data_IF_318442649367
#
_entry.id   IF_318442649367
#
_cell.length_a   1.000
_cell.length_b   1.000
_cell.length_c   1.000
_cell.angle_alpha   90.00
_cell.angle_beta   90.00
_cell.angle_gamma   90.00
#
_symmetry.space_group_name_H-M   'P 1'
#
loop_
_entity.id
_entity.type
_entity.pdbx_description
1 polymer ?
#
# COMPACT_ATOMS: atom_id res chain seq x y z
N UNK A 1 16.54 -11.73 -7.69
CA UNK A 1 16.26 -10.20 -8.11
C UNK A 1 15.54 -9.70 -7.29
N UNK A 2 15.56 -8.23 -7.05
CA UNK A 2 13.82 -7.44 -6.25
C UNK A 2 13.11 -6.71 -7.34
N UNK A 3 11.31 -7.26 -7.10
CA UNK A 3 10.89 -6.79 -8.61
C UNK A 3 10.41 -5.76 -7.27
N UNK A 4 9.90 -4.22 -7.54
CA UNK A 4 9.79 -3.22 -7.07
C UNK A 4 8.47 -2.88 -8.13
N UNK A 5 7.62 -2.53 -7.31
CA UNK A 5 6.03 -2.05 -7.93
C UNK A 5 5.17 -1.36 -6.80
N UNK A 6 4.14 -0.72 -8.24
CA UNK A 6 3.05 0.16 -7.80
C UNK A 6 2.44 0.65 -8.86
N UNK A 7 1.88 1.25 -7.94
CA UNK A 7 0.60 2.59 -9.59
C UNK A 7 0.62 3.86 -8.78
N UNK A 8 0.49 4.56 -9.97
CA UNK A 8 0.47 5.83 -10.19
C UNK A 8 -0.98 6.49 -10.50
N UNK A 9 -1.17 8.08 -10.48
CA UNK A 9 -2.05 9.15 -10.78
C UNK A 9 -1.35 10.46 -10.48
N UNK A 10 -1.70 10.96 -11.49
CA UNK A 10 -1.31 12.50 -11.65
C UNK A 10 -0.17 12.79 -10.64
N UNK A 11 0.95 12.68 -10.63
CA UNK A 11 2.19 12.74 -9.97
C UNK A 11 3.79 13.45 -10.83
N UNK A 12 3.05 13.96 -11.30
CA UNK A 12 4.34 14.33 -12.94
C UNK A 12 5.48 15.20 -11.79
N UNK A 13 5.29 15.94 -10.62
CA UNK A 13 6.27 16.54 -10.23
C UNK A 13 6.90 15.71 -8.86
N UNK A 14 6.68 14.35 -8.85
CA UNK A 14 7.19 13.46 -8.05
C UNK A 14 7.90 12.48 -8.51
N UNK A 15 7.57 11.86 -9.49
CA UNK A 15 7.95 10.98 -10.07
C UNK A 15 9.24 10.35 -10.16
N UNK A 16 10.30 11.64 -10.98
CA UNK A 16 11.29 11.31 -10.97
C UNK A 16 12.07 11.21 -9.81
N UNK A 17 11.40 12.36 -8.67
CA UNK A 17 12.46 12.22 -7.46
C UNK A 17 12.02 10.69 -6.51
N UNK A 18 11.13 10.47 -6.95
CA UNK A 18 10.34 9.17 -6.37
C UNK A 18 11.17 8.13 -6.92
N UNK A 19 11.32 7.89 -8.35
CA UNK A 19 12.36 6.83 -8.75
C UNK A 19 14.14 7.13 -8.44
N UNK A 20 14.54 7.79 -8.39
CA UNK A 20 15.87 8.04 -7.98
C UNK A 20 15.89 8.15 -6.60
N UNK A 21 15.29 8.46 -5.56
CA UNK A 21 15.26 7.79 -4.32
C UNK A 21 15.19 5.87 -4.72
N UNK A 22 14.27 5.50 -5.27
CA UNK A 22 14.50 4.07 -5.41
C UNK A 22 15.66 3.46 -5.58
N UNK A 23 16.44 4.15 -6.95
CA UNK A 23 17.76 3.70 -7.65
C UNK A 23 18.90 3.65 -6.46
N UNK A 24 18.65 4.12 -5.26
CA UNK A 24 19.37 4.26 -3.85
C UNK A 24 19.54 3.04 -3.59
N UNK A 25 18.71 1.67 -3.49
CA UNK A 25 18.60 0.41 -3.06
C UNK A 25 19.84 -0.19 -3.87
N UNK A 26 20.60 -0.83 -3.47
CA UNK A 26 21.75 -1.02 -4.09
C UNK A 26 21.73 -2.59 -4.07
N UNK A 27 20.35 -2.90 -5.05
CA UNK A 27 20.10 -4.11 -5.41
C UNK A 27 19.64 -4.33 -6.70
N UNK A 28 20.21 -5.42 -7.26
CA UNK A 28 19.65 -5.47 -9.26
C UNK A 28 17.65 -5.68 -8.57
N UNK A 29 17.50 -4.71 -9.60
CA UNK A 29 15.86 -4.42 -9.05
C UNK A 29 15.45 -4.49 -10.82
N UNK A 30 14.15 -4.61 -10.86
CA UNK A 30 13.11 -4.25 -11.73
C UNK A 30 11.93 -3.88 -11.27
N UNK A 31 11.41 -2.75 -12.04
CA UNK A 31 10.47 -1.50 -11.76
C UNK A 31 9.49 -1.96 -12.55
N UNK A 32 7.93 -2.20 -11.89
CA UNK A 32 6.77 -2.13 -12.54
C UNK A 32 5.19 -1.26 -12.28
N UNK A 33 5.10 -0.32 -13.20
CA UNK A 33 3.90 0.68 -12.76
C UNK A 33 2.78 0.21 -13.32
N UNK A 34 1.82 0.83 -12.84
CA UNK A 34 0.38 0.96 -13.10
C UNK A 34 0.28 2.47 -13.16
N UNK A 35 -0.21 2.73 -15.04
CA UNK A 35 -0.40 4.31 -14.61
C UNK A 35 -2.15 4.50 -14.67
N UNK A 36 -2.67 5.10 -13.62
CA UNK A 36 -4.13 4.81 -13.87
C UNK A 36 -4.74 6.33 -14.61
N UNK A 37 -4.10 6.50 -15.77
CA UNK A 37 -4.57 7.13 -16.99
C UNK A 37 -4.39 8.68 -16.37
N UNK A 38 -3.35 9.31 -16.04
CA UNK A 38 -2.89 10.37 -15.51
C UNK A 38 -3.13 11.28 -17.06
N UNK A 39 -3.14 12.45 -16.37
CA UNK A 39 -3.35 13.60 -17.65
C UNK A 39 -2.42 14.68 -17.35
N UNK A 40 -1.29 14.99 -16.99
CA UNK A 40 -0.60 15.29 -16.12
C UNK A 40 0.75 15.49 -16.81
N UNK A 41 0.72 14.15 -17.50
CA UNK A 41 2.15 14.18 -18.07
C UNK A 41 3.18 12.90 -17.40
N UNK A 42 2.53 12.77 -16.18
CA UNK A 42 3.02 11.34 -15.98
C UNK A 42 3.21 10.02 -16.59
N UNK A 43 2.46 9.48 -17.36
CA UNK A 43 3.09 8.36 -18.05
C UNK A 43 4.09 8.44 -18.94
N UNK A 44 4.01 9.50 -19.87
CA UNK A 44 4.89 9.99 -20.67
C UNK A 44 6.45 10.69 -20.30
N UNK A 45 6.64 10.97 -18.66
CA UNK A 45 7.57 11.07 -18.55
C UNK A 45 7.84 9.53 -17.95
N UNK A 46 7.08 8.55 -17.46
CA UNK A 46 7.54 7.29 -17.08
C UNK A 46 7.90 6.36 -18.64
N UNK A 47 7.54 6.43 -19.53
CA UNK A 47 7.78 5.86 -20.86
C UNK A 47 8.97 6.53 -21.11
N UNK A 48 9.49 7.67 -21.51
CA UNK A 48 10.46 8.31 -22.08
C UNK A 48 12.06 7.84 -21.06
N UNK A 49 11.46 7.14 -19.91
CA UNK A 49 12.79 7.09 -18.69
C UNK A 49 12.66 5.49 -18.30
N UNK A 50 11.60 4.95 -19.33
CA UNK A 50 11.70 3.20 -18.66
C UNK A 50 13.22 2.69 -18.86
N UNK A 51 13.86 2.70 -19.89
CA UNK A 51 15.46 2.25 -20.27
C UNK A 51 16.22 2.75 -19.37
N UNK A 52 16.49 3.94 -18.75
CA UNK A 52 16.99 4.10 -17.89
C UNK A 52 17.01 3.80 -16.19
N UNK A 53 15.83 3.39 -16.12
CA UNK A 53 15.43 2.70 -14.38
C UNK A 53 15.18 1.71 -14.63
N UNK A 54 14.93 0.67 -15.38
CA UNK A 54 14.58 -0.48 -15.46
C UNK A 54 13.20 -0.93 -15.48
N UNK A 55 12.38 0.41 -15.83
CA UNK A 55 11.35 -0.08 -15.45
C UNK A 55 10.36 -0.37 -16.69
N UNK A 56 8.85 -0.76 -16.52
CA UNK A 56 7.64 -1.52 -17.42
C UNK A 56 7.09 -0.35 -16.51
N UNK A 57 6.11 0.12 -17.70
CA UNK A 57 5.01 1.10 -17.08
C UNK A 57 4.04 0.86 -18.32
N UNK A 58 2.36 0.41 -17.48
CA UNK A 58 1.31 0.64 -18.28
C UNK A 58 0.46 1.25 -18.06
N UNK A 59 -0.56 1.64 -19.05
CA UNK A 59 -1.98 2.46 -18.50
C UNK A 59 -3.14 1.42 -18.10
N UNK A 60 -3.56 1.70 -17.38
CA UNK A 60 -4.85 0.70 -17.07
C UNK A 60 -5.50 1.70 -15.75
N UNK A 61 -6.63 1.78 -16.11
CA UNK A 61 -7.71 2.17 -15.59
C UNK A 61 -8.16 1.61 -14.22
N UNK A 62 -7.62 1.50 -12.98
CA UNK A 62 -7.75 1.24 -11.87
C UNK A 62 -7.89 2.38 -10.23
N UNK A 63 -8.18 1.41 -9.59
CA UNK A 63 -7.98 2.11 -7.90
C UNK A 63 -6.65 1.32 -7.44
N UNK A 64 -6.30 1.58 -6.33
CA UNK A 64 -5.10 1.51 -5.30
C UNK A 64 -4.99 0.04 -5.05
N UNK A 65 -5.91 -0.94 -4.64
CA UNK A 65 -5.56 -2.19 -4.78
C UNK A 65 -5.61 -2.93 -6.09
N UNK A 66 -6.38 -2.29 -7.30
CA UNK A 66 -5.98 -3.22 -8.24
C UNK A 66 -4.80 -2.98 -9.01
N UNK A 67 -4.49 -1.44 -8.82
CA UNK A 67 -3.25 -1.02 -9.88
C UNK A 67 -2.27 -1.92 -9.45
N UNK A 68 -1.62 -2.06 -8.00
CA UNK A 68 -0.36 -2.65 -7.42
C UNK A 68 -0.79 -4.32 -8.08
N UNK A 69 -1.82 -5.45 -7.51
CA UNK A 69 -2.73 -6.18 -8.22
C UNK A 69 -1.98 -6.30 -9.99
N UNK A 70 -2.25 -5.28 -10.49
CA UNK A 70 -1.93 -5.20 -12.11
C UNK A 70 -0.51 -5.19 -12.20
N UNK A 71 0.25 -4.75 -11.35
CA UNK A 71 1.82 -4.49 -11.32
C UNK A 71 2.65 -5.96 -11.03
N UNK A 72 1.65 -6.65 -9.81
CA UNK A 72 2.30 -7.57 -9.67
C UNK A 72 2.19 -8.22 -10.59
N UNK A 73 0.79 -8.61 -11.70
CA UNK A 73 0.58 -9.61 -12.76
C UNK A 73 1.80 -9.09 -14.03
N UNK A 74 2.21 -8.24 -13.81
CA UNK A 74 3.19 -7.72 -15.11
C UNK A 74 4.81 -8.39 -14.47
N UNK A 75 4.60 -8.30 -13.28
CA UNK A 75 5.97 -8.53 -12.72
C UNK A 75 6.31 -10.31 -13.13
N UNK A 76 5.28 -10.84 -12.22
CA UNK A 76 5.53 -12.03 -12.18
C UNK A 76 5.54 -13.05 -13.74
N UNK A 77 5.62 -12.68 -14.51
CA UNK A 77 5.84 -13.04 -16.11
C UNK A 77 7.52 -13.15 -16.42
N UNK A 78 8.15 -12.46 -15.69
CA UNK A 78 9.78 -12.57 -15.29
C UNK A 78 10.30 -13.42 -13.95
N UNK A 79 9.38 -13.45 -12.73
CA UNK A 79 9.65 -13.70 -11.84
C UNK A 79 9.83 -15.20 -11.33
N UNK A 80 10.97 -15.85 -10.49
CA UNK A 80 10.52 -17.10 -10.03
C UNK A 80 10.59 -16.85 -8.53
N UNK A 81 10.45 -18.37 -8.23
CA UNK A 81 10.63 -18.18 -6.47
C UNK A 81 11.34 -17.99 -5.36
N UNK A 82 12.41 -17.14 -5.63
CA UNK A 82 13.66 -17.06 -5.03
C UNK A 82 13.85 -15.51 -5.27
N UNK A 83 12.77 -14.94 -6.36
CA UNK A 83 12.34 -13.21 -6.04
C UNK A 83 12.03 -12.66 -4.99
N UNK A 84 12.01 -11.19 -4.95
CA UNK A 84 11.87 -10.47 -3.85
C UNK A 84 10.95 -9.89 -4.65
N UNK A 85 9.73 -9.11 -4.20
CA UNK A 85 8.68 -8.14 -3.95
C UNK A 85 8.44 -7.24 -2.96
N UNK A 86 8.45 -6.01 -3.27
CA UNK A 86 8.15 -4.92 -3.13
C UNK A 86 7.80 -3.78 -3.21
N UNK A 87 6.29 -3.32 -2.71
CA UNK A 87 5.47 -2.38 -3.17
C UNK A 87 5.90 -1.11 -2.87
N UNK A 88 5.72 -0.20 -3.79
CA UNK A 88 6.24 1.33 -3.17
C UNK A 88 4.78 2.54 -3.91
N UNK A 89 4.87 3.80 -3.05
CA UNK A 89 3.89 4.90 -3.48
C UNK A 89 4.95 6.00 -4.50
N UNK A 90 4.64 6.34 -5.98
CA UNK A 90 5.28 6.79 -6.38
C UNK A 90 5.33 8.15 -6.23
N UNK A 91 4.23 8.52 -5.40
CA UNK A 91 4.47 10.13 -4.66
C UNK A 91 5.05 9.91 -3.73
N UNK A 92 5.87 8.91 -3.09
CA UNK A 92 7.02 9.41 -1.90
C UNK A 92 8.55 9.29 -2.46
N UNK A 93 8.67 10.39 -1.79
CA UNK A 93 10.67 10.68 -1.85
C UNK A 93 10.89 9.52 -0.75
N UNK A 94 11.62 8.23 -0.85
CA UNK A 94 12.56 7.68 0.16
C UNK A 94 14.00 8.14 0.21
N UNK A 95 13.75 7.96 1.75
CA UNK A 95 15.31 8.65 2.45
C UNK A 95 16.31 7.32 2.24
N UNK A 96 17.40 7.35 2.23
CA UNK A 96 18.73 6.55 2.47
C UNK A 96 18.74 5.60 3.57
N UNK A 97 17.87 5.50 4.66
CA UNK A 97 17.57 4.82 5.32
C UNK A 97 17.12 3.67 4.73
N UNK A 98 15.56 3.90 4.30
CA UNK A 98 14.49 3.09 3.85
C UNK A 98 15.35 2.11 2.48
N UNK A 99 16.16 2.95 1.80
CA UNK A 99 16.84 1.85 0.75
C UNK A 99 17.62 1.12 1.92
N UNK A 100 18.39 1.23 2.69
CA UNK A 100 19.19 0.70 3.58
C UNK A 100 18.40 -0.72 3.98
N UNK A 101 16.92 -0.43 4.78
CA UNK A 101 16.48 -1.31 5.58
C UNK A 101 15.86 -2.28 3.87
N UNK A 102 15.63 -1.85 2.82
CA UNK A 102 15.17 -3.02 1.59
C UNK A 102 16.69 -3.70 1.36
N UNK A 103 17.55 -3.29 1.16
CA UNK A 103 19.08 -4.30 1.52
C UNK A 103 19.06 -5.21 2.47
N UNK A 104 18.82 -4.80 3.53
CA UNK A 104 18.93 -5.38 5.12
C UNK A 104 17.66 -6.62 5.09
N UNK A 105 16.48 -6.43 4.40
CA UNK A 105 15.55 -7.51 4.24
C UNK A 105 15.73 -8.25 3.27
N UNK A 106 16.30 -7.72 1.80
CA UNK A 106 16.75 -8.38 0.87
C UNK A 106 17.56 -9.70 1.11
N UNK A 107 18.68 -9.46 2.01
CA UNK A 107 19.78 -10.28 2.33
C UNK A 107 19.59 -11.25 3.46
N UNK A 108 18.18 -11.07 4.74
CA UNK A 108 17.86 -11.40 5.33
C UNK A 108 16.89 -12.16 5.61
N UNK A 109 15.74 -11.93 4.49
CA UNK A 109 14.10 -12.46 5.03
C UNK A 109 14.27 -13.91 4.44
N UNK A 110 13.46 -14.85 5.35
CA UNK A 110 13.13 -15.93 4.70
C UNK A 110 11.46 -16.26 4.47
N UNK A 111 11.21 -17.37 3.80
CA UNK A 111 10.30 -17.33 2.81
C UNK A 111 9.11 -17.27 3.73
N UNK A 112 8.92 -17.44 5.13
CA UNK A 112 7.68 -16.98 6.08
C UNK A 112 7.58 -15.84 6.78
N UNK A 113 8.41 -15.24 5.92
CA UNK A 113 8.76 -13.44 6.68
C UNK A 113 8.01 -12.30 5.55
N UNK A 114 7.22 -11.27 5.63
CA UNK A 114 6.93 -10.07 5.19
C UNK A 114 7.64 -8.87 6.35
N UNK A 115 8.34 -8.25 5.19
CA UNK A 115 9.28 -7.10 5.93
C UNK A 115 8.60 -5.73 5.32
N UNK A 116 8.41 -4.77 6.62
CA UNK A 116 8.02 -3.36 6.18
C UNK A 116 6.60 -3.13 6.00
N UNK A 117 6.17 -1.88 5.83
CA UNK A 117 5.00 -1.49 5.22
C UNK A 117 4.46 -1.82 3.97
N UNK A 118 5.86 -1.78 2.95
CA UNK A 118 6.02 -1.87 2.02
C UNK A 118 5.97 -3.50 1.29
N UNK A 119 5.66 -4.25 2.25
CA UNK A 119 5.16 -5.89 2.29
C UNK A 119 7.24 -6.56 1.49
N UNK A 120 7.74 -6.24 1.89
CA UNK A 120 8.89 -6.64 1.14
C UNK A 120 9.17 -9.03 1.51
N UNK A 121 8.68 -9.58 0.58
CA UNK A 121 8.16 -10.83 0.82
C UNK A 121 8.86 -11.44 -0.33
N UNK A 122 9.17 -12.76 -0.58
CA UNK A 122 9.30 -13.44 -1.39
C UNK A 122 7.79 -14.00 -2.47
N UNK A 123 8.54 -14.36 -3.87
CA UNK A 123 7.58 -14.89 -4.42
C UNK A 123 6.08 -15.54 -4.60
N UNK A 124 6.17 -16.58 -3.74
CA UNK A 124 5.41 -17.19 -2.92
C UNK A 124 4.15 -16.42 -2.13
N UNK A 125 4.90 -15.46 -1.12
CA UNK A 125 3.84 -14.91 -0.19
C UNK A 125 3.31 -14.15 -0.95
N UNK A 126 3.95 -13.05 -2.46
CA UNK A 126 3.04 -11.98 -2.76
C UNK A 126 2.42 -12.72 -3.68
N UNK A 127 2.25 -13.81 -4.61
CA UNK A 127 1.57 -14.51 -5.29
C UNK A 127 0.41 -15.02 -4.47
N UNK A 128 0.03 -15.44 -3.32
CA UNK A 128 -0.84 -16.31 -2.55
C UNK A 128 -1.54 -15.29 -1.83
N UNK A 129 -0.96 -14.01 -1.17
CA UNK A 129 -1.58 -12.93 -0.71
C UNK A 129 -1.96 -11.83 -1.85
N UNK A 130 -2.90 -11.43 -3.10
CA UNK A 130 -2.74 -10.88 -3.62
C UNK A 130 -3.31 -9.30 -3.01
N UNK A 131 -3.41 -8.66 -3.75
CA UNK A 131 -4.13 -7.57 -3.23
C UNK A 131 -5.63 -7.04 -3.90
N UNK A 132 -6.67 -7.17 -2.56
CA UNK A 132 -8.06 -6.99 -2.76
C UNK A 132 -8.58 -5.30 -3.56
N UNK A 133 -9.25 -5.57 -4.54
CA UNK A 133 -9.68 -3.91 -5.18
C UNK A 133 -10.13 -3.04 -4.47
N UNK A 134 -9.61 -2.68 -3.46
CA UNK A 134 -9.70 -1.38 -2.51
C UNK A 134 -8.78 -0.37 -2.54
N UNK A 135 -9.79 0.87 -2.10
CA UNK A 135 -9.26 2.62 -2.36
C UNK A 135 -8.93 2.91 -1.45
N UNK A 136 -8.72 2.13 -0.18
CA UNK A 136 -8.01 2.55 1.53
C UNK A 136 -7.86 1.44 2.22
N UNK A 137 -6.95 1.25 2.59
CA UNK A 137 -6.85 0.21 4.06
C UNK A 137 -6.80 -1.31 3.36
N UNK A 138 -5.99 -1.34 2.00
CA UNK A 138 -6.02 -2.35 1.47
C UNK A 138 -4.42 -2.75 1.49
N UNK A 139 -3.61 -1.81 2.25
CA UNK A 139 -2.19 -2.56 3.00
C UNK A 139 -2.70 -3.23 4.53
N UNK A 140 -3.93 -2.73 4.83
CA UNK A 140 -3.79 -3.14 6.52
C UNK A 140 -4.85 -4.18 6.44
N UNK A 141 -5.64 -4.48 5.40
CA UNK A 141 -6.31 -5.60 4.94
C UNK A 141 -5.19 -6.93 4.42
N UNK A 142 -4.15 -6.48 3.29
CA UNK A 142 -3.08 -7.77 3.27
C UNK A 142 -2.45 -8.01 4.19
N UNK A 143 -1.87 -7.05 5.22
CA UNK A 143 -0.79 -7.38 6.66
C UNK A 143 -1.97 -8.30 7.20
N UNK A 144 -2.94 -8.16 7.59
CA UNK A 144 -3.75 -9.03 8.12
C UNK A 144 -4.23 -10.54 7.35
N UNK A 145 -4.03 -10.45 6.41
CA UNK A 145 -4.43 -11.66 5.46
C UNK A 145 -2.97 -12.25 5.34
N UNK A 146 -1.72 -11.90 5.15
CA UNK A 146 -0.66 -12.69 5.98
C UNK A 146 -0.64 -12.98 7.18
N UNK A 147 -0.73 -12.33 7.96
CA UNK A 147 -0.87 -13.51 9.06
C UNK A 147 -1.81 -14.68 9.62
N UNK A 148 -3.04 -14.15 8.80
CA UNK A 148 -3.96 -15.57 8.53
C UNK A 148 -3.28 -16.24 8.27
N UNK A 149 -2.40 -16.43 6.77
CA UNK A 149 -1.94 -16.96 6.29
C UNK A 149 -0.71 -17.67 6.78
N UNK A 150 -0.15 -17.53 7.67
CA UNK A 150 0.95 -18.03 8.62
C UNK A 150 1.96 -17.32 8.40
N UNK A 151 2.03 -16.42 7.87
CA UNK A 151 3.41 -15.03 7.52
C UNK A 151 3.27 -14.37 8.54
N UNK A 152 4.58 -14.22 8.91
CA UNK A 152 5.49 -13.36 10.44
C UNK A 152 5.74 -11.83 9.27
N UNK A 153 5.00 -11.00 10.00
CA UNK A 153 5.03 -9.64 9.94
C UNK A 153 6.00 -8.88 10.41
N UNK A 154 7.44 -8.33 10.16
CA UNK A 154 8.38 -7.64 10.84
C UNK A 154 8.68 -6.30 10.31
N UNK A 155 8.26 -5.50 11.43
CA UNK A 155 8.67 -4.39 11.28
C UNK A 155 10.01 -3.44 12.11
N UNK A 156 11.10 -2.68 11.47
CA UNK A 156 11.44 -1.92 12.49
C UNK A 156 11.09 -0.82 12.75
N UNK A 157 11.63 -0.41 13.98
CA UNK A 157 11.83 0.81 14.72
C UNK A 157 10.88 1.95 13.77
N UNK A 158 10.13 2.10 14.14
CA UNK A 158 8.77 3.05 13.11
C UNK A 158 9.81 4.73 12.93
N UNK A 159 10.97 5.29 13.99
CA UNK A 159 11.71 6.25 14.26
C UNK A 159 12.00 6.35 12.78
N UNK A 160 13.07 5.00 12.62
CA UNK A 160 14.04 5.06 11.46
C UNK A 160 13.47 5.65 10.34
N UNK A 161 12.67 5.05 9.59
CA UNK A 161 11.85 4.76 8.66
C UNK A 161 10.98 6.39 8.02
N UNK A 162 10.34 7.17 9.17
CA UNK A 162 9.09 8.60 8.75
C UNK A 162 10.07 9.88 9.13
N UNK A 163 11.21 9.98 10.13
CA UNK A 163 12.24 10.91 10.48
C UNK A 163 12.42 12.03 9.39
N UNK A 164 12.86 11.68 8.25
CA UNK A 164 13.08 12.59 7.19
C UNK A 164 12.24 12.56 5.57
N UNK A 165 11.01 12.34 5.64
CA UNK A 165 10.45 12.21 4.48
C UNK A 165 10.32 14.24 4.97
N UNK A 166 10.82 14.74 3.66
CA UNK A 166 10.38 16.15 3.49
C UNK A 166 8.59 16.66 3.23
N UNK A 167 8.51 17.14 3.85
CA UNK A 167 6.75 17.86 4.15
C UNK A 167 7.18 18.70 2.98
N UNK A 168 7.28 18.26 1.93
CA UNK A 168 6.55 19.17 0.59
C UNK A 168 5.09 19.11 0.67
N UNK A 169 5.16 19.89 1.04
CA UNK A 169 3.10 20.67 1.46
C UNK A 169 2.80 20.21 -0.27
N UNK A 170 1.66 19.14 -0.16
CA UNK A 170 1.57 18.54 -1.24
C UNK A 170 -0.38 19.28 -1.40
N UNK A 171 -0.60 20.32 -2.08
CA UNK A 171 -2.14 19.97 -2.61
C UNK A 171 -3.01 19.18 -2.74
N UNK A 172 -2.86 17.68 -2.29
CA UNK A 172 -3.76 16.75 -2.28
C UNK A 172 -5.17 17.42 -2.95
N UNK A 173 -5.75 17.98 -2.56
CA UNK A 173 -7.25 18.74 -3.31
C UNK A 173 -6.97 18.95 -4.65
N UNK A 174 -5.64 19.26 -5.31
CA UNK A 174 -5.43 20.01 -7.09
C UNK A 174 -5.46 18.07 -7.45
N UNK A 175 -5.38 17.33 -7.09
CA UNK A 175 -5.38 15.76 -7.92
C UNK A 175 -6.71 15.17 -8.45
N UNK A 176 -7.92 16.25 -7.59
CA UNK A 176 -9.05 15.00 -8.01
C UNK A 176 -9.99 16.77 -8.57
N UNK A 177 -10.88 16.24 -9.77
CA UNK A 177 -11.61 17.10 -10.12
C UNK A 177 -12.80 17.48 -8.54
N UNK A 178 -12.88 18.69 -8.72
CA UNK A 178 -14.71 18.75 -7.10
C UNK A 178 -15.53 18.61 -8.07
N UNK A 179 -16.55 18.45 -7.38
CA UNK A 179 -17.97 17.48 -7.84
C UNK A 179 -18.88 16.47 -7.63
N UNK A 180 -19.76 15.84 -7.90
CA UNK A 180 -20.34 14.28 -7.35
C UNK A 180 -19.37 13.17 -7.12
N UNK A 181 -18.21 12.95 -8.47
CA UNK A 181 -17.58 12.51 -8.50
C UNK A 181 -16.51 12.10 -7.38
N UNK A 182 -16.21 13.51 -7.10
CA UNK A 182 -15.31 13.25 -5.83
C UNK A 182 -16.30 13.02 -4.19
N UNK A 183 -17.53 13.13 -4.14
CA UNK A 183 -17.76 12.58 -2.97
C UNK A 183 -17.97 11.17 -3.28
N UNK A 184 -18.14 10.57 -4.54
CA UNK A 184 -18.73 9.23 -5.04
C UNK A 184 -17.52 8.65 -4.49
N UNK A 185 -16.13 8.87 -4.78
CA UNK A 185 -14.91 8.14 -4.39
C UNK A 185 -14.44 8.18 -2.67
N UNK A 186 -15.14 9.55 -2.38
CA UNK A 186 -14.77 9.91 -0.86
C UNK A 186 -15.84 8.63 -0.27
N UNK A 187 -16.67 8.42 -0.63
CA UNK A 187 -17.38 7.36 -0.20
C UNK A 187 -17.17 5.96 -0.40
N UNK A 188 -16.76 5.48 -1.25
CA UNK A 188 -16.32 4.33 -1.57
C UNK A 188 -15.12 4.17 -1.01
N UNK A 189 -13.77 5.32 -0.66
CA UNK A 189 -12.81 4.83 0.07
C UNK A 189 -12.82 4.89 1.22
N UNK A 190 -13.96 5.35 1.98
CA UNK A 190 -14.45 5.37 3.50
C UNK A 190 -15.04 4.16 3.84
N UNK A 191 -15.86 3.25 2.59
CA UNK A 191 -16.88 1.92 2.67
C UNK A 191 -15.55 1.00 3.13
N UNK A 192 -14.43 1.32 1.87
CA UNK A 192 -12.98 0.08 1.49
C UNK A 192 -12.12 0.64 2.94
N UNK A 193 -12.32 1.05 3.73
CA UNK A 193 -11.56 1.67 4.74
C UNK A 193 -12.04 0.94 5.95
N UNK A 194 -13.44 0.49 5.86
CA UNK A 194 -14.35 0.25 7.12
C UNK A 194 -14.07 -1.71 6.63
N UNK A 195 -14.30 -1.99 5.65
CA UNK A 195 -14.02 -3.24 5.03
C UNK A 195 -12.79 -3.89 5.29
N UNK A 196 -11.00 -2.98 4.83
CA UNK A 196 -10.56 -3.64 5.06
C UNK A 196 -9.85 -3.48 6.48
N UNK A 197 -10.09 -2.70 6.94
CA UNK A 197 -10.12 -2.39 8.75
C UNK A 197 -10.56 -3.44 9.79
N UNK A 198 -11.35 -4.05 8.93
CA UNK A 198 -12.25 -4.97 9.56
C UNK A 198 -13.01 -4.18 10.66
N UNK A 199 -13.72 -3.75 10.09
CA UNK A 199 -14.87 -3.13 11.30
C UNK A 199 -16.23 -3.50 11.52
N UNK A 200 -15.99 -4.65 12.47
CA UNK A 200 -17.26 -5.50 12.58
C UNK A 200 -18.66 -4.90 13.78
N UNK A 201 -17.99 -3.62 14.40
CA UNK A 201 -19.15 -3.64 15.23
C UNK A 201 -19.31 -1.86 15.10
N UNK A 202 -20.66 -1.65 15.70
CA UNK A 202 -21.07 0.09 15.35
C UNK A 202 -19.71 0.86 16.49
N UNK A 203 -19.56 0.45 17.60
CA UNK A 203 -18.36 1.22 18.38
C UNK A 203 -17.06 1.49 17.68
N UNK A 204 -16.24 0.43 16.86
CA UNK A 204 -15.44 0.25 16.33
C UNK A 204 -15.71 1.33 14.88
N UNK A 205 -16.67 1.05 14.25
CA UNK A 205 -16.97 2.58 13.13
C UNK A 205 -16.89 3.66 13.29
N UNK A 206 -18.07 4.12 14.80
CA UNK A 206 -18.08 5.14 15.32
C UNK A 206 -16.59 5.72 15.93
N UNK A 207 -15.16 5.39 16.15
CA UNK A 207 -14.11 5.57 16.63
C UNK A 207 -13.29 5.95 15.19
N UNK A 208 -13.32 4.72 14.41
CA UNK A 208 -12.87 5.84 13.04
C UNK A 208 -13.17 6.91 12.27
N UNK A 209 -14.92 6.69 12.82
CA UNK A 209 -15.75 7.98 11.81
C UNK A 209 -15.16 9.49 12.59
N UNK A 210 -14.65 9.35 13.77
CA UNK A 210 -13.94 10.16 14.34
C UNK A 210 -12.75 10.74 13.84
N UNK A 211 -11.98 9.49 13.84
CA UNK A 211 -10.73 9.88 13.53
C UNK A 211 -10.44 10.50 12.10
N UNK A 212 -11.01 9.97 11.39
CA UNK A 212 -11.48 10.12 9.85
C UNK A 212 -12.26 12.13 9.79
N UNK A 213 -12.06 12.51 10.80
CA UNK A 213 -12.77 13.68 11.11
C UNK A 213 -13.83 13.98 9.89
N UNK A 214 -14.82 13.13 9.78
CA UNK A 214 -16.03 12.76 9.30
C UNK A 214 -17.11 13.90 9.49
N UNK A 215 -17.51 14.91 8.96
CA UNK A 215 -18.68 15.75 9.47
C UNK A 215 -19.71 15.36 10.13
N UNK A 216 -20.17 15.08 10.92
CA UNK A 216 -21.15 14.61 11.66
C UNK A 216 -22.99 14.68 10.77
N UNK A 217 -22.89 15.61 9.91
CA UNK A 217 -23.85 15.31 9.02
C UNK A 217 -23.85 13.77 7.95
N UNK A 218 -23.17 13.15 7.75
CA UNK A 218 -22.62 12.04 6.95
C UNK A 218 -22.70 10.52 7.77
N UNK A 219 -22.82 10.65 9.19
CA UNK A 219 -23.02 9.92 9.98
C UNK A 219 -23.89 9.21 9.58
N UNK A 220 -24.98 9.71 9.13
CA UNK A 220 -26.47 8.11 9.10
C UNK A 220 -25.89 7.72 7.90
N UNK A 221 -25.50 8.12 6.67
CA UNK A 221 -25.16 7.24 5.75
C UNK A 221 -23.79 6.61 5.82
N UNK A 222 -23.09 6.69 6.53
CA UNK A 222 -21.74 5.87 7.16
C UNK A 222 -21.78 4.56 7.92
N UNK A 223 -23.37 5.14 8.40
CA UNK A 223 -23.98 3.79 9.24
C UNK A 223 -24.44 3.03 8.67
N UNK A 224 -25.76 3.31 7.34
CA UNK A 224 -26.30 2.77 6.83
C UNK A 224 -25.49 1.44 5.30
N UNK A 225 -24.34 2.49 5.19
CA UNK A 225 -22.92 1.74 4.33
C UNK A 225 -22.68 0.66 5.65
N UNK A 226 -22.22 0.96 6.68
CA UNK A 226 -21.72 -0.27 7.67
C UNK A 226 -22.35 -1.09 7.63
N UNK A 227 -24.16 -1.05 7.97
CA UNK A 227 -25.09 -2.15 8.15
C UNK A 227 -24.89 -2.62 6.91
N UNK A 228 -25.12 -2.47 5.53
CA UNK A 228 -25.17 -2.92 4.38
C UNK A 228 -23.77 -3.70 3.99
N UNK A 229 -22.62 -3.38 4.31
CA UNK A 229 -21.42 -4.05 4.47
C UNK A 229 -21.56 -5.38 5.83
N UNK A 230 -22.29 -5.29 6.49
CA UNK A 230 -22.00 -6.45 7.30
C UNK A 230 -23.07 -7.56 7.00
N UNK A 231 -24.26 -6.78 6.67
CA UNK A 231 -25.15 -7.69 6.17
C UNK A 231 -24.83 -8.74 4.77
N UNK A 232 -24.23 -7.87 4.26
CA UNK A 232 -23.48 -9.18 2.73
C UNK A 232 -22.24 -9.33 3.42
N UNK A 233 -22.00 -8.98 4.46
CA UNK A 233 -20.50 -10.00 5.10
C UNK A 233 -19.66 -9.32 4.13
N UNK A 234 -19.36 -8.40 3.72
CA UNK A 234 -18.55 -7.54 2.89
C UNK A 234 -16.86 -6.78 3.93
N UNK A 235 -17.10 -7.22 4.96
CA UNK A 235 -15.98 -6.33 5.92
C UNK A 235 -14.88 -7.87 6.01
N UNK A 236 -14.11 -7.62 5.68
CA UNK A 236 -12.62 -8.88 5.55
C UNK A 236 -11.90 -8.31 7.11
N UNK A 237 -12.32 -9.56 7.93
CA UNK A 237 -12.15 -9.40 9.59
C UNK A 237 -11.74 -10.85 9.67
N UNK A 238 -9.70 -10.70 9.96
CA UNK A 238 -9.54 -12.13 10.29
C UNK A 238 -9.29 -12.56 11.79
N UNK A 239 -9.46 -11.54 12.41
CA UNK A 239 -9.87 -11.70 14.05
C UNK A 239 -10.73 -13.11 14.83
N UNK A 240 -10.47 -13.87 15.47
CA UNK A 240 -11.77 -14.82 15.57
C UNK A 240 -12.54 -14.04 16.35
N UNK A 241 -12.25 -12.83 16.80
CA UNK A 241 -12.91 -12.10 18.07
C UNK A 241 -13.20 -11.12 17.28
N UNK A 242 -14.96 -10.87 17.08
CA UNK A 242 -15.59 -9.78 16.17
C UNK A 242 -15.71 -8.69 17.01
N UNK A 243 -14.79 -8.04 18.26
CA UNK A 243 -15.06 -7.18 19.04
C UNK A 243 -13.62 -6.29 18.49
N UNK A 244 -12.07 -7.14 17.85
CA UNK A 244 -11.38 -7.15 17.20
C UNK A 244 -11.32 -6.73 15.83
N UNK A 245 -10.03 -5.24 15.65
CA UNK A 245 -10.11 -5.48 14.14
C UNK A 245 -8.79 -5.65 13.62
N UNK A 246 -8.52 -5.97 12.57
CA UNK A 246 -7.40 -6.32 11.91
C UNK A 246 -6.16 -5.03 11.90
N UNK A 247 -6.27 -3.87 12.18
CA UNK A 247 -5.02 -2.87 12.81
C UNK A 247 -4.71 -3.81 14.30
N UNK A 248 -5.55 -4.42 15.13
CA UNK A 248 -5.28 -4.82 16.40
C UNK A 248 -4.49 -5.99 15.91
N UNK A 249 -5.52 -6.80 15.43
CA UNK A 249 -4.35 -8.39 14.79
C UNK A 249 -2.99 -7.65 14.51
N UNK A 250 -2.33 -6.85 13.72
CA UNK A 250 -1.17 -6.84 13.16
C UNK A 250 -0.80 -6.21 14.30
N UNK A 251 -1.38 -5.04 15.19
CA UNK A 251 -0.06 -5.00 16.26
C UNK A 251 0.22 -6.32 17.28
N UNK A 252 -0.86 -6.90 17.54
CA UNK A 252 -0.54 -8.18 18.61
C UNK A 252 0.50 -9.38 18.10
N UNK A 253 0.09 -9.46 16.71
CA UNK A 253 0.80 -10.62 16.15
C UNK A 253 2.07 -10.02 15.24
N UNK A 254 2.39 -8.68 14.96
CA UNK A 254 3.60 -8.31 14.15
C UNK A 254 5.07 -8.34 15.52
N UNK A 255 6.31 -8.48 14.71
CA UNK A 255 7.78 -8.35 15.36
C UNK A 255 8.34 -7.45 14.63
N UNK A 256 8.42 -6.46 16.26
CA UNK A 256 9.30 -5.22 16.05
C UNK A 256 11.06 -5.63 15.93
N UNK A 257 11.48 -5.37 15.25
CA UNK A 257 13.15 -5.66 15.13
C UNK A 257 13.71 -4.33 15.40
N UNK A 258 14.81 -4.17 16.43
CA UNK A 258 15.92 -3.56 15.78
C UNK A 258 16.48 -3.55 15.00
N UNK A 259 16.87 -2.83 13.95
CA UNK A 259 17.77 -2.50 13.08
C UNK A 259 19.34 -2.55 13.51
N UNK A 260 20.20 -3.10 13.82
CA UNK A 260 21.22 -2.40 14.27
C UNK A 260 22.24 -1.45 13.61
N UNK A 261 22.96 -0.56 13.47
CA UNK A 261 23.80 0.29 12.64
C UNK A 261 22.69 0.74 11.15
N UNK A 262 21.74 1.15 11.43
CA UNK A 262 20.99 2.41 11.24
C UNK A 262 21.54 3.91 11.56
N UNK A 263 22.24 4.21 12.15
CA UNK A 263 22.25 5.61 11.94
C UNK A 263 22.06 6.91 10.89
#
# INVERSE_FOLDING_TARGET
MLFVYGNVYNSKNRIMPSLDSIMKINVEKRIFIIDNYSTDGTYEILSRNADNYNLMVKQEKCIRGRGRHLAIDMAEKYANENDLFVFIDLDTIYNSKFARLIELGYKNIDKNTVFLDNHLCYYEANHKVQWRDLTAAEDVEREARFISSGYKLKYPDHKIIYEENEKVSFNREKRYARGIEYYKRKMRSYQDYLRGVGCNNMRNMMFFMRNARVRKRFYLIYILIFLYDKMFKEIYNYYDNSEKTNIELIREKSVFIHVNGIQ
#
